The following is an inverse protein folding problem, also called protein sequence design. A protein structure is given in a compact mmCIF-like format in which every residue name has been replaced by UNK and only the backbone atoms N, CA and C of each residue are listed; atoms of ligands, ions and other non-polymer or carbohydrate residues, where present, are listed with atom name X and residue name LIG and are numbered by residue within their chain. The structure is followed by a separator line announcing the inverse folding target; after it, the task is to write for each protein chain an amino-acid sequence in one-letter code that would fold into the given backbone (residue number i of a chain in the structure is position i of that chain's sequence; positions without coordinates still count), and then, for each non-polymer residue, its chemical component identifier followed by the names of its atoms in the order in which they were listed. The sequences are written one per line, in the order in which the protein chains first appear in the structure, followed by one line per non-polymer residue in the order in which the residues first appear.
data_IF_049581500271
#
_entry.id   IF_049581500271
#
_cell.length_a   1.000
_cell.length_b   1.000
_cell.length_c   1.000
_cell.angle_alpha   90.00
_cell.angle_beta   90.00
_cell.angle_gamma   90.00
#
_symmetry.space_group_name_H-M   'P 1'
#
loop_
_entity.id
_entity.type
_entity.pdbx_description
1 polymer ?
#
# COMPACT_ATOMS: atom_id res chain seq x y z
N UNK A 1 17.06 11.79 18.05
CA UNK A 1 17.88 10.68 16.97
C UNK A 1 16.47 9.55 17.18
N UNK A 2 16.44 8.20 18.44
CA UNK A 2 15.12 7.35 18.83
C UNK A 2 13.86 8.07 18.01
N UNK A 3 13.34 9.25 18.24
CA UNK A 3 12.03 9.68 17.37
C UNK A 3 12.00 8.95 16.34
N UNK A 4 13.23 9.34 15.25
CA UNK A 4 13.21 9.58 13.88
C UNK A 4 13.20 7.72 13.64
N UNK A 5 14.04 7.28 14.57
CA UNK A 5 13.99 5.37 14.39
C UNK A 5 12.71 5.19 14.04
N UNK A 6 11.79 5.28 15.55
CA UNK A 6 10.37 4.98 15.68
C UNK A 6 9.81 4.97 13.88
N UNK A 7 9.83 6.74 13.93
CA UNK A 7 9.10 6.94 12.42
C UNK A 7 9.41 5.96 11.28
N UNK A 8 10.78 5.32 11.25
CA UNK A 8 11.11 4.80 10.30
C UNK A 8 11.12 3.19 10.21
N UNK A 9 10.61 2.87 11.18
CA UNK A 9 10.06 1.44 11.82
C UNK A 9 9.15 1.38 11.55
N UNK A 10 8.03 2.48 11.84
CA UNK A 10 6.54 2.71 11.47
C UNK A 10 6.39 2.59 10.06
N UNK A 11 7.10 3.81 9.72
CA UNK A 11 6.80 3.33 7.92
C UNK A 11 7.04 2.35 7.00
N UNK A 12 8.02 0.81 7.99
CA UNK A 12 8.64 -0.05 7.12
C UNK A 12 6.76 -1.49 7.42
N UNK A 13 6.68 -1.27 8.93
CA UNK A 13 5.19 -1.71 8.94
C UNK A 13 4.40 -1.50 8.44
N UNK A 14 3.96 -0.01 8.03
CA UNK A 14 2.73 0.78 7.03
C UNK A 14 3.30 -0.10 5.59
N UNK A 15 4.46 -0.37 5.11
CA UNK A 15 4.79 -0.98 3.82
C UNK A 15 4.11 -2.36 3.85
N UNK A 16 4.92 -3.03 4.84
CA UNK A 16 4.56 -4.64 5.13
C UNK A 16 2.71 -4.84 5.24
N UNK A 17 2.31 -3.77 5.73
CA UNK A 17 0.73 -4.06 5.61
C UNK A 17 0.10 -3.08 4.75
N UNK A 18 1.00 -2.58 3.86
CA UNK A 18 0.04 -2.62 2.64
C UNK A 18 0.15 -3.33 1.42
N UNK A 19 0.86 -4.20 1.39
CA UNK A 19 1.35 -4.93 0.39
C UNK A 19 0.49 -6.48 0.98
N UNK A 20 0.21 -6.70 2.38
CA UNK A 20 -0.61 -7.56 3.14
C UNK A 20 -2.48 -7.33 2.17
N UNK A 21 -2.49 -6.33 2.74
CA UNK A 21 -3.73 -5.54 2.31
C UNK A 21 -3.98 -5.55 0.78
N UNK A 22 -2.89 -5.48 -0.26
CA UNK A 22 -3.20 -5.95 -1.22
C UNK A 22 -3.32 -6.67 -2.07
N UNK A 23 -2.40 -7.62 -1.23
CA UNK A 23 -2.88 -9.37 -1.89
C UNK A 23 -4.13 -9.84 -0.85
N UNK A 24 -4.63 -9.24 -0.02
CA UNK A 24 -6.07 -9.72 0.71
C UNK A 24 -7.52 -9.22 -0.01
N UNK A 25 -7.09 -7.90 -0.46
CA UNK A 25 -8.15 -7.60 -1.60
C UNK A 25 -8.14 -8.35 -2.79
N UNK A 26 -6.71 -8.65 -3.80
CA UNK A 26 -6.90 -9.63 -4.80
C UNK A 26 -7.53 -10.94 -4.36
N UNK A 27 -7.20 -11.27 -3.01
CA UNK A 27 -8.23 -12.84 -2.61
C UNK A 27 -9.74 -12.82 -3.10
N UNK A 28 -10.14 -12.40 -2.31
CA UNK A 28 -11.27 -11.63 -2.26
C UNK A 28 -12.19 -11.42 -3.34
N UNK A 29 -11.56 -11.15 -4.45
CA UNK A 29 -12.54 -11.23 -6.00
C UNK A 29 -12.92 -12.16 -6.25
N UNK A 30 -14.48 -11.74 -6.73
CA UNK A 30 -15.05 -10.56 -7.54
C UNK A 30 -15.70 -9.73 -6.57
N UNK A 31 -15.55 -9.85 -4.98
CA UNK A 31 -16.08 -8.93 -4.41
C UNK A 31 -15.16 -7.51 -4.45
N UNK A 32 -16.12 -6.45 -4.43
CA UNK A 32 -15.12 -4.59 -4.27
C UNK A 32 -15.42 -4.42 -3.18
N UNK A 33 -13.82 -3.63 -3.09
CA UNK A 33 -14.20 -2.58 -2.36
C UNK A 33 -14.57 -1.19 -2.32
N UNK A 34 -14.81 -0.28 -1.43
CA UNK A 34 -15.47 1.53 -1.56
C UNK A 34 -14.41 1.65 -2.35
N UNK A 35 -14.94 2.82 -3.29
CA UNK A 35 -13.68 3.05 -4.12
C UNK A 35 -13.04 4.27 -4.34
N UNK A 36 -12.43 4.83 -2.65
CA UNK A 36 -11.08 4.85 -2.14
C UNK A 36 -10.01 3.44 -1.95
N UNK A 37 -10.49 2.83 -1.29
CA UNK A 37 -10.20 1.21 -1.14
C UNK A 37 -9.20 0.41 -2.77
N UNK A 38 -10.68 0.81 -3.58
CA UNK A 38 -10.30 0.46 -5.00
C UNK A 38 -8.87 1.40 -5.71
N UNK A 39 -9.61 2.96 -5.76
CA UNK A 39 -7.99 3.32 -5.63
C UNK A 39 -6.83 3.38 -5.79
N UNK A 40 -6.89 3.16 -4.38
CA UNK A 40 -5.46 2.70 -3.38
C UNK A 40 -4.98 1.44 -3.84
N UNK A 41 -5.85 0.63 -3.92
CA UNK A 41 -5.63 -0.84 -4.69
C UNK A 41 -4.88 -0.74 -5.77
N UNK A 42 -5.40 -0.50 -6.83
CA UNK A 42 -5.46 -0.10 -8.36
C UNK A 42 -3.87 0.86 -8.19
N UNK A 43 -3.38 1.47 -7.11
CA UNK A 43 -2.44 2.47 -6.72
C UNK A 43 -1.22 1.84 -6.76
N UNK A 44 -0.96 0.62 -5.81
CA UNK A 44 -0.55 -0.43 -5.42
C UNK A 44 0.09 -1.49 -6.55
N UNK A 45 -1.23 -1.96 -7.30
CA UNK A 45 -0.84 -2.71 -8.30
C UNK A 45 -0.10 -2.06 -9.50
N UNK A 46 -0.07 -0.81 -9.98
CA UNK A 46 0.70 -0.13 -10.64
C UNK A 46 2.44 -0.16 -9.95
N UNK A 47 2.64 -0.94 -9.15
CA UNK A 47 4.31 -0.20 -8.66
C UNK A 47 4.34 -1.72 -8.21
N UNK A 48 3.86 -2.50 -7.65
CA UNK A 48 3.49 -3.77 -6.95
C UNK A 48 2.79 -5.28 -7.46
N UNK A 49 3.56 -5.80 -8.62
CA UNK A 49 2.71 -7.49 -9.03
C UNK A 49 2.37 -7.92 -7.80
N UNK A 50 1.05 -8.73 -8.36
CA UNK A 50 0.67 -9.67 -7.23
C UNK A 50 1.77 -10.78 -7.24
N UNK A 51 1.92 -11.93 -6.15
CA UNK A 51 2.83 -12.73 -5.33
C UNK A 51 2.31 -13.67 -5.49
N UNK A 52 2.16 -14.13 -6.68
CA UNK A 52 2.10 -15.43 -7.03
C UNK A 52 2.33 -17.02 -5.87
N UNK A 53 3.76 -16.55 -5.84
CA UNK A 53 4.32 -17.56 -4.96
C UNK A 53 5.55 -16.50 -4.55
N UNK A 54 6.30 -17.00 -3.17
CA UNK A 54 7.11 -16.42 -2.17
C UNK A 54 8.50 -16.08 -3.56
N UNK A 55 8.50 -14.75 -2.91
CA UNK A 55 9.61 -13.91 -3.42
C UNK A 55 10.91 -13.68 -2.16
N UNK A 56 11.71 -12.60 -3.04
CA UNK A 56 12.79 -11.97 -2.49
C UNK A 56 11.94 -10.74 -2.05
N UNK A 57 11.02 -10.25 -1.20
CA UNK A 57 10.46 -9.23 -0.96
C UNK A 57 11.05 -7.90 -0.80
N UNK A 58 12.38 -7.79 -0.73
CA UNK A 58 13.39 -6.42 -0.09
C UNK A 58 12.73 -5.58 -1.25
N UNK A 59 12.88 -5.64 -2.33
CA UNK A 59 12.29 -4.87 -3.70
C UNK A 59 10.88 -4.43 -3.09
N UNK A 60 10.02 -5.03 -3.56
CA UNK A 60 8.88 -4.51 -2.95
C UNK A 60 8.89 -4.01 -1.52
N UNK A 61 9.14 -4.23 -0.48
CA UNK A 61 8.93 -3.47 0.45
C UNK A 61 9.56 -2.20 0.48
N UNK A 62 11.13 -2.00 -0.39
CA UNK A 62 11.17 -0.55 -0.46
C UNK A 62 10.63 -0.18 -1.49
N UNK A 63 9.69 -0.09 -2.37
CA UNK A 63 9.01 0.22 -3.15
C UNK A 63 7.65 0.65 -2.29
N UNK A 64 7.38 -0.23 -1.49
CA UNK A 64 5.89 -0.28 -0.73
C UNK A 64 6.26 1.29 0.15
N UNK A 65 7.69 1.28 0.35
CA UNK A 65 7.96 2.35 1.74
C UNK A 65 7.93 3.68 0.77
N UNK A 66 8.60 3.48 -0.56
CA UNK A 66 8.40 4.96 -1.56
C UNK A 66 6.94 5.53 -1.65
N UNK A 67 5.87 4.23 -1.48
CA UNK A 67 4.36 4.75 -1.50
C UNK A 67 3.83 5.25 0.03
N UNK A 68 4.27 5.02 1.04
CA UNK A 68 3.87 5.11 1.98
C UNK A 68 4.33 6.73 2.28
N UNK A 69 5.96 7.06 2.09
CA UNK A 69 6.71 8.25 2.15
C UNK A 69 5.94 9.51 1.14
N UNK A 70 5.39 9.00 0.35
CA UNK A 70 4.89 9.85 -0.92
C UNK A 70 3.43 9.97 -0.78
N UNK A 71 2.53 9.63 0.12
CA UNK A 71 1.13 9.29 0.94
C UNK A 71 0.65 8.70 -0.88
N UNK A 72 1.10 8.50 -2.09
CA UNK A 72 0.35 8.16 -3.37
C UNK A 72 -0.72 7.03 -3.16
N UNK A 73 -1.12 6.79 -1.65
CA UNK A 73 -2.35 5.73 -1.77
C UNK A 73 -3.75 7.39 -1.43
N UNK A 74 -2.85 8.06 -0.45
CA UNK A 74 -3.93 9.09 -0.07
C UNK A 74 -4.35 10.08 -1.16
N UNK A 75 -3.51 10.45 -1.92
CA UNK A 75 -4.00 10.90 -3.15
C UNK A 75 -4.59 10.55 -4.10
N UNK A 76 -4.57 8.75 -3.98
CA UNK A 76 -5.34 8.06 -5.06
C UNK A 76 -6.38 8.44 -4.89
N UNK A 77 -6.84 7.97 -3.34
CA UNK A 77 -8.22 7.54 -2.83
C UNK A 77 -8.45 8.83 -2.38
N UNK A 78 -8.42 10.30 -2.65
CA UNK A 78 -8.97 11.62 -2.36
C UNK A 78 -9.67 11.52 -3.89
N UNK A 79 -8.68 11.41 -4.99
CA UNK A 79 -9.24 11.65 -6.48
C UNK A 79 -10.73 11.36 -5.84
N UNK A 80 -10.86 10.35 -5.62
CA UNK A 80 -12.19 8.77 -5.97
C UNK A 80 -13.02 9.21 -5.20
N UNK A 81 -12.74 9.37 -3.60
CA UNK A 81 -13.75 9.64 -2.52
C UNK A 81 -13.88 11.19 -1.94
N UNK A 82 -13.13 12.24 -2.87
CA UNK A 82 -12.92 13.41 -2.11
C UNK A 82 -12.08 13.37 -0.90
N UNK A 83 -11.69 14.96 -0.74
CA UNK A 83 -10.99 14.58 0.64
C UNK A 83 -10.86 13.96 1.92
N UNK A 84 -9.93 13.63 1.76
CA UNK A 84 -10.33 12.23 3.83
C UNK A 84 -10.18 13.93 4.55
N UNK A 85 -10.69 14.19 5.52
CA UNK A 85 -11.03 14.93 6.61
C UNK A 85 -10.32 14.83 7.90
#
# INVERSE_FOLDING_TARGET
TKLLEVVANTETVLAIELMSAAQALDFIHPLKAGRGVEAAHAEVRRHLAFAEADRLFHNDIQTALNLVRRASLVTAAERESGKLS
#
